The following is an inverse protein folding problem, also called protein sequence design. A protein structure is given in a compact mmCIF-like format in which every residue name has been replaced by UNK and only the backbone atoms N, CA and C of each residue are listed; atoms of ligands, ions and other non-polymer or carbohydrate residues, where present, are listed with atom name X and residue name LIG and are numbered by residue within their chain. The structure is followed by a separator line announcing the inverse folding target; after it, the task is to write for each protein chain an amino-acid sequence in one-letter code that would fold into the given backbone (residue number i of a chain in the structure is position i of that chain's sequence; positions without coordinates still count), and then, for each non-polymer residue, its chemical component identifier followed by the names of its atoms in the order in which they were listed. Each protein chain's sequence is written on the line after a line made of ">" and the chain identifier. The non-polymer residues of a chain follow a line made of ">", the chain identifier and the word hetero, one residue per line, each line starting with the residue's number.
data_IF_150641922913
#
_entry.id   IF_150641922913
#
_cell.length_a   1.000
_cell.length_b   1.000
_cell.length_c   1.000
_cell.angle_alpha   90.00
_cell.angle_beta   90.00
_cell.angle_gamma   90.00
#
_symmetry.space_group_name_H-M   'P 1'
#
loop_
_entity.id
_entity.type
_entity.pdbx_description
1 polymer ?
#
# COMPACT_ATOMS: atom_id res chain seq x y z
N UNK A 1 7.04 36.02 -41.75
CA UNK A 1 6.43 34.57 -41.91
C UNK A 1 7.25 33.85 -41.14
N UNK A 2 6.77 33.53 -39.60
CA UNK A 2 6.70 32.19 -38.50
C UNK A 2 6.66 31.25 -38.88
N UNK A 3 7.89 30.38 -39.10
CA UNK A 3 7.71 28.93 -39.16
C UNK A 3 7.25 28.00 -37.89
N UNK A 4 6.07 28.22 -38.04
CA UNK A 4 5.78 27.36 -36.64
C UNK A 4 6.15 25.41 -36.68
N UNK A 5 6.83 24.87 -35.69
CA UNK A 5 7.49 23.72 -35.54
C UNK A 5 5.84 23.11 -35.14
N UNK A 6 5.80 22.26 -35.71
CA UNK A 6 4.57 21.12 -35.67
C UNK A 6 5.54 19.92 -35.04
N UNK A 7 5.05 19.72 -33.46
CA UNK A 7 4.80 18.45 -32.68
C UNK A 7 4.36 17.51 -33.28
N UNK A 8 4.82 16.55 -33.52
CA UNK A 8 4.53 14.97 -34.06
C UNK A 8 4.24 14.31 -32.92
N UNK A 9 2.48 14.21 -32.78
CA UNK A 9 2.06 12.76 -31.45
C UNK A 9 2.22 12.15 -32.15
N UNK A 10 3.41 11.10 -30.81
CA UNK A 10 3.03 9.44 -30.97
C UNK A 10 2.96 9.42 -29.43
N UNK A 11 1.54 8.58 -28.85
CA UNK A 11 0.72 7.71 -29.59
C UNK A 11 1.08 6.37 -29.25
N UNK A 12 1.23 6.10 -28.15
CA UNK A 12 0.92 4.11 -27.07
C UNK A 12 -0.17 4.34 -26.45
N UNK A 13 -1.25 3.97 -27.08
CA UNK A 13 -2.51 3.03 -26.47
C UNK A 13 -1.82 1.64 -26.12
N UNK A 14 -1.34 1.35 -24.91
CA UNK A 14 -1.24 0.12 -24.45
C UNK A 14 -2.48 -0.70 -23.88
N UNK A 15 -3.62 -1.20 -24.57
CA UNK A 15 -4.80 -1.89 -24.16
C UNK A 15 -3.70 -2.99 -23.64
N UNK A 16 -3.80 -3.62 -22.54
CA UNK A 16 -3.21 -5.01 -21.63
C UNK A 16 -4.04 -5.60 -20.76
N UNK A 17 -5.31 -6.35 -21.57
CA UNK A 17 -5.89 -7.42 -20.69
C UNK A 17 -5.19 -8.78 -20.28
N UNK A 18 -4.84 -8.48 -19.08
CA UNK A 18 -4.04 -10.03 -18.09
C UNK A 18 -5.36 -10.40 -17.39
N UNK A 19 -5.95 -11.69 -17.79
CA UNK A 19 -6.96 -12.08 -16.77
C UNK A 19 -5.84 -13.36 -16.26
N UNK A 20 -5.78 -13.24 -15.18
CA UNK A 20 -4.40 -13.90 -14.39
C UNK A 20 -3.51 -12.97 -13.68
N UNK A 21 -3.44 -12.78 -12.31
CA UNK A 21 -2.33 -12.50 -11.55
C UNK A 21 -1.24 -12.03 -11.91
N UNK A 22 -0.91 -10.55 -11.85
CA UNK A 22 0.87 -10.21 -11.76
C UNK A 22 1.72 -10.33 -13.30
N UNK A 23 0.97 -9.40 -14.47
CA UNK A 23 1.90 -8.70 -15.39
C UNK A 23 2.08 -7.26 -14.39
N UNK A 24 3.80 -7.30 -13.97
CA UNK A 24 4.02 -6.22 -13.67
C UNK A 24 4.96 -5.52 -14.75
N UNK A 25 4.72 -4.78 -15.34
CA UNK A 25 5.18 -4.27 -16.28
C UNK A 25 5.17 -2.65 -16.64
N UNK A 26 5.16 -1.89 -15.44
CA UNK A 26 5.38 -0.34 -15.26
C UNK A 26 6.36 0.39 -14.95
N UNK A 27 7.15 1.13 -16.40
CA UNK A 27 8.20 1.67 -15.87
C UNK A 27 9.23 2.03 -14.95
N UNK A 28 10.38 1.32 -14.99
CA UNK A 28 11.20 1.57 -14.04
C UNK A 28 12.05 2.67 -14.81
N UNK A 29 11.82 4.02 -13.88
CA UNK A 29 12.38 5.24 -14.16
C UNK A 29 12.10 6.36 -13.25
N UNK A 30 12.98 6.02 -12.25
CA UNK A 30 13.84 7.45 -11.71
C UNK A 30 14.48 6.82 -9.77
N UNK A 31 15.86 6.34 -10.42
CA UNK A 31 16.95 6.62 -9.58
C UNK A 31 16.32 8.12 -8.24
N UNK A 32 17.19 8.08 -7.50
CA UNK A 32 18.52 7.39 -6.60
C UNK A 32 17.54 7.14 -5.30
N UNK A 33 17.86 5.97 -4.39
CA UNK A 33 17.63 5.71 -2.96
C UNK A 33 16.30 5.32 -2.73
N UNK A 34 14.92 5.52 -3.37
CA UNK A 34 13.57 4.89 -3.25
C UNK A 34 13.54 3.34 -3.81
N UNK A 35 13.00 2.41 -2.88
CA UNK A 35 12.97 1.58 -2.91
C UNK A 35 11.51 1.72 -4.22
N UNK A 36 11.47 0.60 -5.21
CA UNK A 36 10.65 0.71 -6.55
C UNK A 36 9.06 0.36 -5.48
N UNK A 37 7.82 0.53 -6.26
CA UNK A 37 6.73 0.65 -6.12
C UNK A 37 6.56 -0.94 -5.74
N UNK A 38 6.12 -1.42 -7.00
CA UNK A 38 6.56 -2.69 -6.77
C UNK A 38 6.61 -3.81 -5.38
N UNK A 39 8.01 -3.33 -5.11
CA UNK A 39 8.92 -4.18 -4.01
C UNK A 39 8.30 -3.82 -3.07
N UNK A 40 7.66 -2.12 -2.86
CA UNK A 40 7.38 -1.69 -1.68
C UNK A 40 5.63 -2.47 -1.06
N UNK A 41 5.41 -2.56 -2.30
CA UNK A 41 3.58 -3.05 -2.64
C UNK A 41 3.93 -4.45 -1.79
N UNK A 42 4.79 -5.25 -2.35
CA UNK A 42 4.75 -6.78 -2.00
C UNK A 42 5.10 -6.80 -0.75
N UNK A 43 5.71 -6.01 0.14
CA UNK A 43 6.00 -6.07 1.28
C UNK A 43 5.18 -5.94 2.03
N UNK A 44 4.22 -4.64 1.87
CA UNK A 44 3.59 -4.33 2.44
C UNK A 44 2.48 -5.31 2.56
N UNK A 45 2.06 -5.72 1.44
CA UNK A 45 0.52 -6.48 1.35
C UNK A 45 0.99 -8.00 2.23
N UNK A 46 2.17 -8.44 2.23
CA UNK A 46 2.34 -9.64 2.96
C UNK A 46 3.03 -9.54 4.19
N UNK A 47 3.02 -7.90 5.10
CA UNK A 47 3.19 -7.90 6.43
C UNK A 47 2.00 -7.91 6.98
N UNK A 48 1.02 -7.01 5.95
CA UNK A 48 -1.18 -7.23 6.29
C UNK A 48 -1.79 -8.32 6.13
N UNK A 49 -1.21 -9.14 7.08
CA UNK A 49 -2.27 -10.41 7.46
C UNK A 49 -3.22 -10.37 8.08
N UNK A 50 -4.45 -9.66 7.47
CA UNK A 50 -5.78 -9.68 8.02
C UNK A 50 -6.51 -10.83 7.66
N UNK A 51 -7.26 -11.47 8.86
CA UNK A 51 -7.58 -12.54 8.20
C UNK A 51 -8.69 -12.71 9.92
N UNK A 52 -10.06 -13.05 9.39
CA UNK A 52 -11.15 -12.50 10.81
C UNK A 52 -11.01 -14.10 12.02
N UNK A 53 -10.25 -14.91 11.39
CA UNK A 53 -10.05 -15.95 12.57
C UNK A 53 -8.46 -15.76 13.49
N UNK A 54 -8.12 -14.69 13.16
CA UNK A 54 -7.12 -14.37 13.84
C UNK A 54 -7.26 -13.85 15.43
N UNK A 55 -6.32 -14.45 16.47
CA UNK A 55 -6.43 -13.87 17.90
C UNK A 55 -6.55 -12.39 17.93
N UNK A 56 -7.11 -11.30 18.45
CA UNK A 56 -6.92 -9.94 18.48
C UNK A 56 -5.88 -9.95 19.28
N UNK A 57 -5.46 -10.56 20.60
CA UNK A 57 -4.48 -10.49 21.31
C UNK A 57 -2.65 -10.43 20.64
N UNK A 58 -2.84 -11.47 19.44
CA UNK A 58 -1.83 -11.76 18.87
C UNK A 58 -1.28 -10.44 18.00
N UNK A 59 -2.41 -10.10 17.39
CA UNK A 59 -2.16 -8.73 16.85
C UNK A 59 -2.17 -7.43 17.20
N UNK A 60 -2.49 -7.41 18.50
CA UNK A 60 -2.37 -6.11 18.90
C UNK A 60 -0.84 -6.27 19.91
N UNK A 61 0.18 -7.47 20.32
CA UNK A 61 1.19 -7.90 20.57
C UNK A 61 2.26 -7.58 19.57
N UNK A 62 1.75 -7.45 18.37
CA UNK A 62 2.98 -7.25 16.75
C UNK A 62 2.76 -6.11 16.13
N UNK A 63 1.71 -5.25 17.01
CA UNK A 63 1.34 -4.29 15.94
C UNK A 63 2.24 -2.87 15.96
N UNK A 64 2.72 -2.79 16.92
CA UNK A 64 4.10 -1.70 17.00
C UNK A 64 4.91 -1.70 15.81
N UNK A 65 5.11 -3.06 15.75
CA UNK A 65 6.51 -3.46 14.96
C UNK A 65 5.54 -3.53 13.64
N UNK A 66 4.75 -3.71 13.64
CA UNK A 66 4.04 -3.23 11.73
C UNK A 66 3.48 -2.14 11.54
N UNK A 67 3.13 -1.44 12.67
CA UNK A 67 3.16 0.04 12.36
C UNK A 67 4.43 0.46 11.67
N UNK A 68 5.62 0.45 12.18
CA UNK A 68 7.06 1.13 12.02
C UNK A 68 7.19 0.49 11.04
N UNK A 69 6.99 -0.98 10.62
CA UNK A 69 7.48 -1.17 9.57
C UNK A 69 6.81 -1.00 8.05
N UNK A 70 5.73 -0.59 7.89
CA UNK A 70 4.59 -0.12 7.22
C UNK A 70 4.98 1.58 7.12
N UNK A 71 5.30 2.41 7.76
CA UNK A 71 6.05 3.64 8.10
C UNK A 71 7.26 3.60 7.39
N UNK A 72 8.04 2.94 7.82
CA UNK A 72 9.67 2.70 7.00
C UNK A 72 9.44 2.61 5.46
N UNK A 73 8.18 1.50 5.27
CA UNK A 73 7.99 1.06 3.85
C UNK A 73 7.63 2.69 2.81
N UNK A 74 6.65 3.39 3.45
CA UNK A 74 5.82 4.48 3.22
C UNK A 74 7.04 5.54 3.12
N UNK A 75 8.22 5.61 3.90
CA UNK A 75 9.50 6.22 3.51
C UNK A 75 10.04 6.35 2.49
N UNK A 76 10.08 4.56 2.10
CA UNK A 76 10.64 4.22 1.18
C UNK A 76 10.27 4.30 -0.57
N UNK A 77 8.78 4.76 -0.53
CA UNK A 77 8.12 4.73 -1.35
C UNK A 77 8.07 6.14 -2.36
N UNK A 78 8.26 6.56 -3.43
CA UNK A 78 8.13 7.92 -3.89
C UNK A 78 6.30 8.61 -4.44
N UNK A 79 5.96 6.70 -4.65
CA UNK A 79 4.21 7.48 -5.22
C UNK A 79 3.52 7.35 -3.57
N UNK A 80 2.32 8.81 -3.77
CA UNK A 80 2.31 9.23 -2.48
C UNK A 80 0.75 8.39 -2.09
N UNK A 81 0.11 8.06 -2.90
CA UNK A 81 -1.35 7.54 -2.54
C UNK A 81 -0.51 5.64 -1.85
N UNK A 82 0.76 5.33 -2.04
CA UNK A 82 1.28 3.86 -1.70
C UNK A 82 1.56 4.25 -0.14
N UNK A 83 2.35 6.04 -0.03
CA UNK A 83 2.64 6.05 1.36
C UNK A 83 1.71 6.37 2.20
N UNK A 84 0.22 7.14 1.70
CA UNK A 84 -0.92 7.36 2.40
C UNK A 84 -1.25 6.36 3.17
N UNK A 85 -1.51 5.07 2.26
CA UNK A 85 -2.38 4.03 2.58
C UNK A 85 -1.58 2.82 3.64
N UNK A 86 0.20 3.33 3.83
CA UNK A 86 1.13 2.41 4.77
C UNK A 86 0.52 3.18 5.86
N UNK A 87 0.95 4.50 5.57
CA UNK A 87 0.96 5.67 6.94
C UNK A 87 -0.84 5.20 7.36
N UNK A 88 -1.77 5.25 6.87
CA UNK A 88 -3.17 4.85 7.54
C UNK A 88 -3.05 3.33 7.91
N UNK A 89 -2.21 2.29 7.18
CA UNK A 89 -2.29 1.34 7.89
C UNK A 89 -1.70 1.06 9.33
N UNK A 90 -0.37 1.93 9.18
CA UNK A 90 0.58 2.41 10.58
C UNK A 90 -0.15 2.65 11.88
N UNK A 91 -1.03 3.90 11.56
CA UNK A 91 -1.99 4.27 12.55
C UNK A 91 -2.50 3.50 13.16
N UNK A 92 -3.78 2.93 12.30
CA UNK A 92 -4.39 1.63 12.66
C UNK A 92 -3.71 0.76 13.49
N UNK A 93 -2.69 0.22 13.33
CA UNK A 93 -2.07 -1.12 14.10
C UNK A 93 -1.59 0.16 15.31
N UNK A 94 -1.12 1.45 15.55
CA UNK A 94 -0.96 1.74 16.83
C UNK A 94 -2.10 2.12 17.64
N UNK A 95 -3.31 2.12 17.01
CA UNK A 95 -5.11 2.37 17.38
C UNK A 95 -4.87 0.99 18.47
N UNK A 96 -4.68 0.10 17.52
CA UNK A 96 -4.90 -1.43 18.06
C UNK A 96 -4.23 -1.74 19.47
N UNK A 97 -2.75 -1.14 19.01
CA UNK A 97 -1.71 -1.27 20.33
C UNK A 97 -1.73 -0.84 21.27
N UNK A 98 -2.82 0.74 21.29
CA UNK A 98 -2.69 2.00 22.40
C UNK A 98 -3.98 1.35 23.23
N UNK A 99 -4.90 0.01 22.35
CA UNK A 99 -5.92 0.05 23.07
C UNK A 99 -6.02 -1.01 24.68
N UNK A 100 -6.54 -0.47 25.72
CA UNK A 100 -6.33 -1.17 27.04
C UNK A 100 -6.83 -2.95 26.93
N UNK A 101 -8.36 -2.48 26.54
CA UNK A 101 -8.66 -3.95 26.22
C UNK A 101 -9.18 -3.91 24.89
N UNK A 102 -9.28 -5.42 24.11
CA UNK A 102 -9.45 -5.62 22.94
C UNK A 102 -11.21 -6.32 22.72
N UNK A 103 -11.93 -5.68 22.40
CA UNK A 103 -13.81 -6.57 22.42
C UNK A 103 -13.37 -6.83 21.12
N UNK A 104 -14.32 -7.82 21.45
CA UNK A 104 -14.80 -8.66 19.66
C UNK A 104 -15.52 -7.31 18.55
N UNK A 105 -16.16 -6.47 19.38
CA UNK A 105 -16.75 -5.48 18.68
C UNK A 105 -15.40 -4.15 18.20
N UNK A 106 -14.64 -3.48 18.79
CA UNK A 106 -13.89 -2.87 19.02
C UNK A 106 -12.56 -3.62 17.79
N UNK A 107 -12.42 -4.58 17.79
CA UNK A 107 -11.24 -5.76 16.76
C UNK A 107 -12.20 -6.29 15.51
N UNK A 108 -13.36 -5.68 15.84
CA UNK A 108 -13.96 -6.28 14.11
C UNK A 108 -14.35 -4.79 13.67
N UNK A 109 -14.09 -3.63 14.03
CA UNK A 109 -13.96 -2.59 13.48
C UNK A 109 -12.98 -1.97 12.67
N UNK A 110 -11.67 -2.30 13.90
CA UNK A 110 -10.47 -1.71 13.26
C UNK A 110 -10.29 -2.67 12.43
N UNK A 111 -10.61 -4.04 12.33
CA UNK A 111 -10.39 -4.84 11.06
C UNK A 111 -11.07 -4.83 9.62
N UNK A 112 -12.24 -3.90 9.35
CA UNK A 112 -12.80 -3.15 8.82
C UNK A 112 -12.42 -2.41 8.19
N UNK A 113 -12.12 -1.15 9.05
CA UNK A 113 -11.30 -0.15 8.35
C UNK A 113 -9.48 -0.67 7.86
N UNK A 114 -9.06 -1.61 8.38
CA UNK A 114 -7.87 -1.81 7.95
C UNK A 114 -7.94 -2.44 6.48
N UNK A 115 -8.73 -3.41 6.31
CA UNK A 115 -9.35 -4.12 4.91
C UNK A 115 -9.73 -3.19 4.12
N UNK A 116 -10.62 -1.89 4.45
CA UNK A 116 -10.72 -0.56 3.72
C UNK A 116 -9.34 0.31 2.85
N UNK A 117 -8.70 -0.09 4.17
CA UNK A 117 -7.23 0.66 3.54
C UNK A 117 -6.46 0.15 3.26
N UNK A 118 -6.12 -1.29 3.42
CA UNK A 118 -5.28 -2.41 2.51
C UNK A 118 -6.05 -2.83 0.98
N UNK A 119 -7.75 -2.25 0.84
CA UNK A 119 -7.66 -2.32 -0.73
C UNK A 119 -7.75 -1.25 -1.47
N UNK A 120 -7.76 -0.10 -0.48
CA UNK A 120 -6.68 1.22 -1.19
C UNK A 120 -4.76 0.92 -1.68
N UNK A 121 -4.70 0.72 -0.98
CA UNK A 121 -3.16 0.22 -0.82
C UNK A 121 -3.05 -0.54 -2.10
N UNK A 122 -3.80 -1.85 -2.52
CA UNK A 122 -3.90 -2.31 -3.54
C UNK A 122 -4.11 -2.06 -4.60
N UNK A 123 -4.60 -1.16 -5.10
CA UNK A 123 -5.26 -0.09 -5.83
C UNK A 123 -4.40 0.56 -6.33
N UNK A 124 -3.75 1.25 -5.70
CA UNK A 124 -2.14 2.28 -5.45
C UNK A 124 -1.63 1.27 -6.23
N UNK A 125 -1.37 0.36 -5.48
CA UNK A 125 -0.07 -0.31 -6.34
C UNK A 125 -0.23 -1.24 -8.17
N UNK A 126 -1.30 -0.73 -8.08
CA UNK A 126 -1.81 -1.23 -9.63
C UNK A 126 -1.43 -0.19 -10.34
#
# INVERSE_FOLDING_TARGET
>A
MWKRSAVAALGLVAIVSVTGCSEVNEAVNQVDNASSKAQVCSEAVGLVNLNPNIDPEQVRAGAEEKANRLRELGNQVADQSVQDSLSQLADGYLELEQQKVVTPESFNDWLRSNLQTLDQLRQACL
#
